data_IF_383261015909
#
_entry.id   IF_383261015909
#
_cell.length_a   1.000
_cell.length_b   1.000
_cell.length_c   1.000
_cell.angle_alpha   90.00
_cell.angle_beta   90.00
_cell.angle_gamma   90.00
#
_symmetry.space_group_name_H-M   'P 1'
#
loop_
_entity.id
_entity.type
_entity.pdbx_description
1 polymer ?
#
# COMPACT_ATOMS: atom_id res chain seq x y z
N UNK A 1 7.05 10.84 -13.34
CA UNK A 1 7.22 9.41 -12.99
C UNK A 1 5.60 9.42 -12.76
N UNK A 2 5.21 8.20 -13.54
CA UNK A 2 3.70 7.94 -13.61
C UNK A 2 3.43 6.58 -12.07
N UNK A 3 2.66 7.27 -11.21
CA UNK A 3 2.32 6.63 -10.53
C UNK A 3 1.00 5.51 -11.10
N UNK A 4 1.24 4.09 -10.94
CA UNK A 4 -0.24 3.64 -11.48
C UNK A 4 -0.56 2.97 -10.27
N UNK A 5 -1.60 3.94 -9.59
CA UNK A 5 -1.84 3.64 -8.28
C UNK A 5 -3.32 3.15 -8.74
N UNK A 6 -3.85 1.77 -8.94
CA UNK A 6 -5.00 1.23 -8.90
C UNK A 6 -5.11 0.78 -7.04
N UNK A 7 -5.83 1.63 -6.60
CA UNK A 7 -6.05 0.91 -5.15
C UNK A 7 -7.37 0.85 -5.45
N UNK A 8 -7.22 -1.22 -4.95
CA UNK A 8 -8.42 -1.59 -4.26
C UNK A 8 -9.46 -2.28 -5.62
N UNK A 9 -9.08 -2.57 -7.06
CA UNK A 9 -10.47 -3.52 -7.69
C UNK A 9 -9.43 -4.53 -7.76
N UNK A 10 -9.89 -5.29 -7.54
CA UNK A 10 -9.66 -6.71 -8.02
C UNK A 10 -10.29 -6.88 -8.96
N UNK A 11 -8.72 -6.83 -9.87
CA UNK A 11 -8.75 -6.64 -11.27
C UNK A 11 -9.14 -8.33 -11.56
N UNK A 12 -10.02 -8.41 -12.55
CA UNK A 12 -10.80 -9.95 -12.69
C UNK A 12 -9.58 -9.86 -13.63
N UNK A 13 -9.32 -8.81 -14.60
CA UNK A 13 -8.19 -9.13 -15.74
C UNK A 13 -7.21 -9.35 -15.29
N UNK A 14 -6.24 -10.38 -16.23
CA UNK A 14 -4.79 -10.39 -16.49
C UNK A 14 -4.09 -8.88 -16.57
N UNK A 15 -3.31 -8.74 -16.09
CA UNK A 15 -2.21 -7.73 -16.29
C UNK A 15 -0.72 -7.93 -16.74
N UNK A 16 -0.34 -7.41 -18.04
CA UNK A 16 1.27 -7.63 -18.42
C UNK A 16 1.75 -6.56 -18.13
N UNK A 17 2.66 -6.36 -17.48
CA UNK A 17 3.71 -5.30 -17.07
C UNK A 17 5.47 -5.50 -17.94
N UNK A 18 5.42 -5.01 -18.82
CA UNK A 18 6.76 -5.57 -19.57
C UNK A 18 7.77 -4.25 -19.74
N UNK A 19 8.62 -4.47 -20.08
CA UNK A 19 10.52 -3.68 -20.23
C UNK A 19 10.35 -2.99 -19.38
N UNK A 20 10.65 -3.65 -18.10
CA UNK A 20 11.02 -3.37 -16.76
C UNK A 20 11.95 -3.96 -16.18
N UNK A 21 12.74 -3.06 -15.58
CA UNK A 21 13.92 -3.31 -14.65
C UNK A 21 13.26 -4.00 -13.05
N UNK A 22 13.03 -5.55 -13.00
CA UNK A 22 12.83 -5.87 -11.98
C UNK A 22 13.95 -6.51 -10.77
N UNK A 23 13.96 -6.69 -9.67
CA UNK A 23 15.35 -7.28 -9.35
C UNK A 23 15.37 -9.17 -9.48
N UNK A 24 16.43 -9.35 -9.55
CA UNK A 24 16.56 -11.06 -9.50
C UNK A 24 16.98 -11.41 -8.26
N UNK A 25 16.26 -11.54 -7.43
CA UNK A 25 17.10 -12.19 -5.90
C UNK A 25 18.13 -13.79 -5.99
N UNK A 26 18.48 -14.51 -7.43
CA UNK A 26 18.74 -14.95 -7.37
C UNK A 26 20.64 -14.66 -7.82
N UNK A 27 19.90 -13.58 -9.05
CA UNK A 27 21.11 -12.73 -9.23
C UNK A 27 21.66 -11.35 -8.67
N UNK A 28 21.04 -11.43 -7.55
CA UNK A 28 21.23 -10.41 -6.25
C UNK A 28 21.10 -8.76 -7.42
N UNK A 29 20.82 -8.63 -8.50
CA UNK A 29 20.76 -7.31 -9.56
C UNK A 29 19.39 -7.26 -10.24
N UNK A 30 19.10 -5.79 -10.90
CA UNK A 30 17.92 -5.48 -11.57
C UNK A 30 18.56 -6.21 -13.11
N UNK A 31 17.23 -6.77 -13.29
CA UNK A 31 17.18 -7.46 -14.69
C UNK A 31 15.91 -6.98 -15.42
N UNK A 32 16.03 -6.81 -16.91
CA UNK A 32 14.90 -6.63 -17.69
C UNK A 32 14.13 -7.75 -17.89
N UNK A 33 12.80 -7.60 -18.08
CA UNK A 33 11.90 -8.57 -17.54
C UNK A 33 10.33 -7.99 -17.99
N UNK A 34 9.33 -8.72 -17.40
CA UNK A 34 8.08 -9.10 -17.32
C UNK A 34 7.37 -9.17 -16.19
N UNK A 35 5.96 -9.31 -15.80
CA UNK A 35 5.49 -9.31 -14.69
C UNK A 35 3.97 -9.76 -15.29
N UNK A 36 3.68 -10.69 -14.88
CA UNK A 36 1.99 -10.97 -15.17
C UNK A 36 1.24 -11.09 -14.08
N UNK A 37 0.06 -10.46 -13.76
CA UNK A 37 -0.57 -10.31 -12.11
C UNK A 37 -1.97 -11.16 -13.16
N UNK A 38 -2.43 -11.52 -12.45
CA UNK A 38 -4.14 -12.09 -12.24
C UNK A 38 -4.36 -12.53 -10.90
N UNK A 39 -5.53 -12.35 -10.47
CA UNK A 39 -6.54 -12.31 -9.43
C UNK A 39 -5.71 -11.89 -8.28
N UNK A 40 -5.19 -10.81 -8.54
CA UNK A 40 -4.54 -9.88 -7.59
C UNK A 40 -3.02 -10.34 -6.73
N UNK A 41 -2.11 -11.52 -8.01
CA UNK A 41 -1.14 -12.36 -8.23
C UNK A 41 -0.16 -11.87 -8.94
N UNK A 42 1.45 -12.10 -8.52
CA UNK A 42 2.10 -12.41 -9.72
C UNK A 42 1.96 -14.32 -10.26
N UNK A 43 1.73 -14.28 -11.16
CA UNK A 43 1.60 -15.70 -12.02
C UNK A 43 3.03 -16.02 -12.64
N UNK A 44 3.40 -15.15 -13.66
CA UNK A 44 4.24 -15.32 -13.97
C UNK A 44 5.60 -14.42 -14.19
N UNK A 45 6.55 -14.72 -14.52
CA UNK A 45 7.56 -13.93 -14.61
C UNK A 45 8.83 -14.25 -16.07
N UNK A 46 8.73 -12.69 -16.95
CA UNK A 46 9.35 -13.44 -18.52
C UNK A 46 8.65 -13.73 -19.22
N UNK A 47 7.46 -13.99 -19.07
CA UNK A 47 6.56 -14.73 -20.03
C UNK A 47 6.18 -13.69 -21.11
N UNK A 48 5.36 -14.28 -22.04
CA UNK A 48 5.05 -13.35 -22.98
C UNK A 48 3.42 -13.26 -22.74
N UNK A 49 3.19 -11.43 -23.02
CA UNK A 49 2.16 -11.02 -22.86
C UNK A 49 0.94 -12.14 -23.46
N UNK A 50 -0.27 -12.29 -22.00
CA UNK A 50 -1.24 -13.14 -22.01
C UNK A 50 -2.34 -12.59 -23.53
N UNK A 51 -2.92 -12.81 -24.41
CA UNK A 51 -3.50 -12.07 -25.27
C UNK A 51 -4.81 -11.57 -25.27
N UNK A 52 -5.15 -11.92 -23.62
CA UNK A 52 -6.35 -10.98 -23.03
C UNK A 52 -5.84 -10.08 -22.50
N UNK A 53 -4.35 -9.68 -21.66
CA UNK A 53 -4.38 -9.04 -20.82
C UNK A 53 -4.25 -7.71 -21.36
N UNK A 54 -4.33 -6.60 -20.43
CA UNK A 54 -4.14 -5.52 -20.52
C UNK A 54 -2.97 -5.40 -20.36
N UNK A 55 -1.99 -4.44 -20.60
CA UNK A 55 -0.76 -4.46 -20.88
C UNK A 55 0.41 -2.82 -20.75
N UNK A 56 0.98 -2.98 -19.71
CA UNK A 56 1.75 -1.56 -19.11
C UNK A 56 2.95 -1.81 -19.81
N UNK A 57 4.00 -0.81 -20.61
CA UNK A 57 5.09 -0.83 -21.12
C UNK A 57 5.83 -0.08 -20.21
N UNK A 58 6.92 -0.06 -19.41
CA UNK A 58 7.29 -0.20 -18.13
C UNK A 58 8.38 0.88 -18.60
N UNK A 59 8.69 1.31 -19.84
CA UNK A 59 9.94 2.23 -20.30
C UNK A 59 10.85 1.84 -20.05
N UNK A 60 11.66 0.38 -19.46
CA UNK A 60 13.05 0.64 -18.73
C UNK A 60 12.88 0.92 -17.60
N UNK A 61 11.69 1.14 -16.98
CA UNK A 61 11.72 2.00 -15.01
C UNK A 61 11.74 0.18 -14.34
N UNK A 62 12.30 1.08 -13.15
CA UNK A 62 12.69 -0.22 -12.22
C UNK A 62 10.77 -0.52 -11.87
N UNK A 63 10.59 -2.36 -11.49
CA UNK A 63 9.27 -2.83 -11.11
C UNK A 63 10.03 -3.07 -9.50
N UNK A 64 9.47 -2.06 -8.27
CA UNK A 64 9.33 -2.81 -7.36
C UNK A 64 8.48 -2.81 -6.38
N UNK A 65 8.63 -4.34 -5.34
CA UNK A 65 7.44 -3.86 -4.24
C UNK A 65 7.26 -2.45 -3.79
N UNK A 66 5.76 -2.65 -3.64
CA UNK A 66 5.66 -1.07 -3.10
C UNK A 66 5.95 -0.86 -1.51
N UNK A 67 6.45 0.17 -0.87
CA UNK A 67 6.66 0.22 0.31
C UNK A 67 5.94 0.22 1.58
N UNK A 68 6.23 -0.35 2.59
CA UNK A 68 5.27 -0.76 3.50
C UNK A 68 5.67 0.71 4.98
N UNK A 69 4.77 1.29 5.54
CA UNK A 69 4.76 1.76 6.88
C UNK A 69 3.94 1.38 7.77
N UNK A 70 5.04 1.36 8.64
CA UNK A 70 4.38 0.27 9.86
C UNK A 70 4.17 1.24 11.57
N UNK A 71 4.26 2.55 10.57
CA UNK A 71 3.93 3.56 12.55
C UNK A 71 4.20 4.85 11.51
N UNK A 72 2.97 5.08 11.31
CA UNK A 72 2.54 6.74 10.85
C UNK A 72 1.15 6.95 11.45
N UNK A 73 0.96 8.79 12.16
CA UNK A 73 -0.03 8.83 12.80
C UNK A 73 -0.82 9.19 11.95
N UNK A 74 -0.60 9.81 11.02
CA UNK A 74 -1.54 10.46 9.50
C UNK A 74 -1.14 11.06 8.76
N UNK A 75 -1.52 11.94 7.69
CA UNK A 75 -0.92 12.42 6.76
C UNK A 75 -1.68 13.48 5.61
N UNK A 76 -1.23 14.46 4.81
CA UNK A 76 -2.10 15.90 4.48
C UNK A 76 -3.31 16.08 5.27
N UNK A 77 -2.57 16.34 6.25
CA UNK A 77 -3.84 17.25 7.28
C UNK A 77 -4.48 16.71 8.30
N UNK A 78 -4.34 15.25 8.21
CA UNK A 78 -5.48 14.63 9.01
C UNK A 78 -4.44 13.65 9.74
N UNK A 79 -5.20 13.00 10.92
CA UNK A 79 -4.80 12.19 11.56
C UNK A 79 -5.45 11.04 12.27
N UNK A 80 -4.85 9.46 12.17
CA UNK A 80 -5.78 8.69 12.12
C UNK A 80 -6.89 8.43 13.87
N UNK A 81 -6.23 9.15 14.72
CA UNK A 81 -6.87 9.31 16.27
C UNK A 81 -8.07 9.73 15.81
N UNK A 82 -8.40 10.95 14.71
CA UNK A 82 -10.01 11.34 14.40
C UNK A 82 -10.28 11.82 12.75
N UNK A 83 -9.52 11.15 12.07
CA UNK A 83 -9.94 11.19 11.04
C UNK A 83 -11.23 9.92 10.55
N UNK A 84 -11.94 10.34 10.01
CA UNK A 84 -13.25 9.69 9.63
C UNK A 84 -13.22 8.80 8.18
N UNK A 85 -13.78 8.10 8.50
CA UNK A 85 -13.71 6.77 7.27
C UNK A 85 -13.55 7.21 5.30
N UNK A 86 -13.83 8.87 5.14
CA UNK A 86 -13.32 9.33 4.41
C UNK A 86 -11.74 10.08 4.11
N UNK A 87 -11.69 10.79 5.19
CA UNK A 87 -10.53 11.04 5.25
C UNK A 87 -9.04 9.81 5.39
N UNK A 88 -9.68 9.20 5.93
CA UNK A 88 -8.83 7.32 5.90
C UNK A 88 -8.42 7.08 4.49
N UNK A 89 -9.48 7.07 3.81
CA UNK A 89 -9.38 6.61 2.31
C UNK A 89 -8.37 8.29 1.34
N UNK A 90 -8.60 9.58 1.74
CA UNK A 90 -7.87 10.45 1.21
C UNK A 90 -6.75 10.02 1.06
N UNK A 91 -6.25 9.65 3.10
CA UNK A 91 -4.79 9.60 3.12
C UNK A 91 -4.17 8.39 2.30
N UNK A 92 -5.01 7.20 2.36
CA UNK A 92 -4.54 6.21 2.05
C UNK A 92 -4.11 5.90 0.86
N UNK A 93 -5.40 7.00 -0.53
CA UNK A 93 -4.75 7.25 -1.86
C UNK A 93 -3.33 7.89 -1.60
N UNK A 94 -3.08 8.93 -1.12
CA UNK A 94 -2.01 9.89 -0.89
C UNK A 94 -0.86 8.94 -0.79
N UNK A 95 -1.02 8.02 0.16
CA UNK A 95 0.22 6.96 0.78
C UNK A 95 0.49 6.42 -0.78
N UNK A 96 -0.53 5.53 -1.42
CA UNK A 96 -0.24 5.31 -2.31
C UNK A 96 0.13 5.77 -3.99
N UNK A 97 -0.45 7.31 -3.78
CA UNK A 97 0.48 8.02 -5.04
C UNK A 97 2.07 8.05 -4.50
N UNK A 98 2.58 8.18 -3.76
CA UNK A 98 3.94 8.00 -3.48
C UNK A 98 4.34 6.82 -3.37
N UNK A 99 4.23 5.86 -3.82
CA UNK A 99 4.87 4.29 -3.36
C UNK A 99 4.37 3.51 -2.32
N UNK A 100 3.89 4.20 -1.42
CA UNK A 100 3.43 3.14 0.11
C UNK A 100 2.46 2.50 -0.14
N UNK A 101 2.38 0.85 -0.28
CA UNK A 101 1.39 0.40 -0.63
C UNK A 101 0.23 -0.48 0.66
N UNK A 102 1.30 -0.51 1.70
CA UNK A 102 0.99 -1.21 2.79
C UNK A 102 1.26 0.53 3.98
N UNK A 103 0.09 0.38 4.88
CA UNK A 103 0.29 1.56 5.76
C UNK A 103 -0.58 0.46 6.91
N UNK A 104 0.45 0.70 8.21
CA UNK A 104 -0.41 0.50 9.61
C UNK A 104 -0.67 1.60 10.15
N UNK A 105 -1.98 2.04 10.21
CA UNK A 105 -1.83 3.71 11.13
C UNK A 105 -1.34 3.33 12.24
N UNK A 106 -1.12 3.94 12.98
CA UNK A 106 -1.01 4.33 14.75
C UNK A 106 -1.73 5.22 15.12
N UNK A 107 -2.21 4.57 16.13
CA UNK A 107 -3.33 5.59 17.14
C UNK A 107 -2.61 5.63 18.27
N UNK A 108 -2.50 6.86 18.89
CA UNK A 108 -1.82 7.86 19.78
C UNK A 108 -2.36 7.33 21.10
N UNK A 109 -1.43 7.43 22.38
CA UNK A 109 -2.35 7.13 23.57
C UNK A 109 -3.37 8.34 24.17
N UNK A 110 -4.39 7.81 23.92
CA UNK A 110 -6.15 8.39 24.10
C UNK A 110 -7.01 7.82 24.66
N UNK A 111 -7.95 8.37 25.18
CA UNK A 111 -9.26 7.94 26.01
C UNK A 111 -9.90 6.69 25.25
N UNK A 112 -10.15 5.59 25.75
CA UNK A 112 -10.37 4.68 25.62
C UNK A 112 -11.29 4.49 24.45
N UNK A 113 -12.87 5.14 24.84
CA UNK A 113 -13.31 5.41 23.83
C UNK A 113 -13.26 5.89 22.45
N UNK A 114 -12.06 7.04 22.43
CA UNK A 114 -11.28 7.40 21.31
C UNK A 114 -11.06 6.43 20.40
N UNK A 115 -9.69 6.14 21.10
CA UNK A 115 -9.32 4.81 20.55
C UNK A 115 -10.57 3.59 19.68
N UNK A 116 -11.10 3.57 20.32
CA UNK A 116 -11.91 2.27 19.73
C UNK A 116 -12.67 2.86 18.61
N UNK A 117 -13.40 3.75 18.94
CA UNK A 117 -13.99 4.89 17.72
C UNK A 117 -12.69 4.71 16.33
N UNK A 118 -11.56 5.44 16.40
CA UNK A 118 -10.36 5.33 15.54
C UNK A 118 -10.08 4.01 14.97
N UNK A 119 -10.29 2.97 15.35
CA UNK A 119 -10.01 1.42 15.33
C UNK A 119 -10.95 0.86 14.51
N UNK A 120 -12.96 1.36 14.89
CA UNK A 120 -13.86 1.24 14.09
C UNK A 120 -13.22 1.97 12.79
N UNK A 121 -13.06 3.09 12.32
CA UNK A 121 -12.94 3.80 11.25
C UNK A 121 -11.93 3.41 10.27
N UNK A 122 -10.99 2.63 10.90
CA UNK A 122 -9.90 2.20 9.96
C UNK A 122 -10.34 0.65 9.76
N UNK A 123 -10.95 0.19 10.46
CA UNK A 123 -11.62 -1.19 10.16
C UNK A 123 -12.91 -1.09 8.64
N UNK A 124 -13.59 0.06 9.22
CA UNK A 124 -14.80 0.19 8.47
C UNK A 124 -13.60 1.00 6.98
N UNK A 125 -13.35 1.69 7.06
CA UNK A 125 -12.07 1.92 5.57
C UNK A 125 -12.04 1.18 4.75
N UNK A 126 -11.35 -0.28 5.41
CA UNK A 126 -11.29 -1.32 4.80
C UNK A 126 -9.99 -1.26 3.96
N UNK A 127 -8.92 -0.51 3.84
CA UNK A 127 -7.76 0.01 3.12
C UNK A 127 -6.40 -0.22 4.13
N UNK A 128 -6.39 -0.83 5.18
CA UNK A 128 -5.81 -1.22 5.87
C UNK A 128 -5.86 -2.40 6.50
N UNK A 129 -4.38 -2.97 6.63
CA UNK A 129 -4.76 -4.58 7.12
C UNK A 129 -4.49 -4.84 8.47
N UNK A 130 -3.88 -3.71 9.36
CA UNK A 130 -3.92 -3.76 10.68
C UNK A 130 -4.07 -2.57 11.29
N UNK A 131 -4.01 -2.00 12.34
CA UNK A 131 -3.60 -0.78 13.32
C UNK A 131 -2.32 -1.20 14.87
N UNK A 132 -1.44 -0.29 14.73
CA UNK A 132 -0.92 0.14 15.55
C UNK A 132 -1.26 0.42 16.81
N UNK A 133 -0.91 0.40 18.01
CA UNK A 133 -1.56 1.23 19.19
C UNK A 133 -0.29 1.61 19.91
N UNK A 134 -0.21 3.28 20.22
CA UNK A 134 0.94 3.17 20.58
C UNK A 134 0.87 3.56 22.19
N UNK A 135 0.71 2.60 23.00
CA UNK A 135 0.49 2.43 24.19
C UNK A 135 -0.59 3.27 25.31
N UNK A 136 -1.86 2.67 26.04
CA UNK A 136 -2.47 3.18 26.51
C UNK A 136 -1.85 4.03 27.77
N UNK A 137 -1.10 2.82 28.43
CA UNK A 137 -0.26 3.34 29.73
C UNK A 137 0.88 3.65 29.50
N UNK A 138 1.85 4.18 29.29
CA UNK A 138 2.81 5.93 29.04
C UNK A 138 3.05 5.94 30.66
N UNK A 139 4.23 5.94 30.61
CA UNK A 139 5.42 6.59 31.91
C UNK A 139 4.98 7.98 32.02
N UNK A 140 4.44 8.78 33.15
CA UNK A 140 4.35 9.84 33.04
C UNK A 140 5.62 10.78 32.95
N UNK A 141 7.01 10.33 32.88
CA UNK A 141 7.76 10.56 32.68
C UNK A 141 8.63 10.69 31.14
N UNK A 142 7.54 9.93 30.33
CA UNK A 142 7.77 9.64 28.73
C UNK A 142 6.83 10.39 27.98
N UNK A 143 5.66 10.99 28.34
CA UNK A 143 5.17 11.51 27.71
C UNK A 143 5.34 12.84 27.03
#
# INVERSE_FOLDING_TARGET
>A
MKTIGKVGIFVQNTLWIGQVLRYDTKRQCFVSGSVTVSGGRITALDAPAPADAERIDGAGQYLMPGLVDVHTHGRIGFDFDSADEKQMKKMYRSYVSDGTTTVIPTIASAPFSQMLQALEHIRACGCFPAAHLEGRYLSPKRR
#
